data_IF_056916208707
#
_entry.id   IF_056916208707
#
_cell.length_a   1.000
_cell.length_b   1.000
_cell.length_c   1.000
_cell.angle_alpha   90.00
_cell.angle_beta   90.00
_cell.angle_gamma   90.00
#
_symmetry.space_group_name_H-M   'P 1'
#
loop_
_entity.id
_entity.type
_entity.pdbx_description
1 polymer ?
#
# COMPACT_ATOMS: atom_id res chain seq x y z
N UNK A 1 34.44 -8.10 8.30
CA UNK A 1 33.89 -6.50 8.19
C UNK A 1 32.61 -6.25 8.01
N UNK A 2 31.85 -5.66 9.19
CA UNK A 2 30.74 -5.39 9.09
C UNK A 2 30.29 -4.50 8.32
N UNK A 3 29.91 -4.43 7.15
CA UNK A 3 28.86 -3.73 6.06
C UNK A 3 28.35 -2.67 6.99
N UNK A 4 27.60 -1.19 6.37
CA UNK A 4 27.16 -0.87 6.79
C UNK A 4 26.57 0.07 6.04
N UNK A 5 24.90 0.01 5.94
CA UNK A 5 23.70 0.76 4.44
C UNK A 5 24.59 2.01 4.74
N UNK A 6 24.54 2.51 3.12
CA UNK A 6 25.02 3.49 2.32
C UNK A 6 23.56 4.57 2.57
N UNK A 7 23.08 4.81 3.70
CA UNK A 7 21.51 5.53 4.11
C UNK A 7 21.42 6.85 2.71
N UNK A 8 22.56 7.15 2.41
CA UNK A 8 22.20 8.62 1.32
C UNK A 8 21.81 7.59 0.06
N UNK A 9 22.17 6.72 -0.27
CA UNK A 9 22.07 5.86 -1.39
C UNK A 9 20.72 4.95 -1.09
N UNK A 10 20.26 5.00 -0.20
CA UNK A 10 18.83 4.20 -0.37
C UNK A 10 17.67 4.91 -0.30
N UNK A 11 18.00 6.31 -0.03
CA UNK A 11 17.04 7.32 0.01
C UNK A 11 16.71 7.85 -1.36
N UNK A 12 18.03 7.98 -2.05
CA UNK A 12 17.70 8.47 -3.54
C UNK A 12 17.30 7.25 -4.13
N UNK A 13 17.37 6.18 -4.25
CA UNK A 13 16.70 4.64 -4.43
C UNK A 13 15.13 5.09 -3.93
N UNK A 14 14.85 5.48 -2.74
CA UNK A 14 13.66 5.54 -2.32
C UNK A 14 12.45 6.28 -3.35
N UNK A 15 13.13 7.62 -3.81
CA UNK A 15 12.62 8.16 -4.48
C UNK A 15 11.48 7.55 -5.70
N UNK A 16 12.32 6.31 -6.37
CA UNK A 16 11.57 5.25 -7.13
C UNK A 16 9.53 4.88 -6.56
N UNK A 17 9.42 4.56 -4.95
CA UNK A 17 8.99 4.42 -4.05
C UNK A 17 8.28 6.02 -3.78
N UNK A 18 8.82 6.32 -3.46
CA UNK A 18 8.12 8.35 -3.64
C UNK A 18 6.92 8.17 -4.71
N UNK A 19 7.47 8.09 -5.42
CA UNK A 19 6.63 8.05 -6.92
C UNK A 19 5.62 7.09 -7.57
N UNK A 20 5.78 5.78 -6.96
CA UNK A 20 4.47 4.68 -6.46
C UNK A 20 3.51 5.18 -5.65
N UNK A 21 3.93 5.55 -4.47
CA UNK A 21 2.61 6.32 -2.95
C UNK A 21 2.36 7.51 -3.55
N UNK A 22 2.99 8.46 -4.30
CA UNK A 22 2.52 10.06 -4.76
C UNK A 22 1.60 9.51 -5.87
N UNK A 23 1.69 8.89 -6.39
CA UNK A 23 0.24 8.67 -7.63
C UNK A 23 -0.30 7.65 -7.05
N UNK A 24 -0.91 6.64 -6.40
CA UNK A 24 -1.61 6.12 -5.86
C UNK A 24 -2.48 6.53 -4.48
N UNK A 25 -1.70 7.62 -3.63
CA UNK A 25 -2.33 8.52 -2.89
C UNK A 25 -3.31 9.24 -3.69
N UNK A 26 -3.08 10.39 -4.72
CA UNK A 26 -3.82 10.58 -5.97
C UNK A 26 -5.22 10.39 -6.11
N UNK A 27 -4.71 8.96 -6.99
CA UNK A 27 -5.19 7.56 -7.85
C UNK A 27 -6.65 7.44 -6.80
N UNK A 28 -6.57 7.19 -5.67
CA UNK A 28 -7.49 6.73 -4.71
C UNK A 28 -8.23 8.17 -4.35
N UNK A 29 -7.79 9.32 -4.36
CA UNK A 29 -8.45 10.16 -4.33
C UNK A 29 -9.83 10.49 -5.28
N UNK A 30 -8.85 10.89 -6.51
CA UNK A 30 -9.59 11.40 -7.50
C UNK A 30 -10.04 10.77 -8.34
N UNK A 31 -10.21 9.36 -8.77
CA UNK A 31 -10.48 8.70 -9.61
C UNK A 31 -12.03 8.46 -9.19
N UNK A 32 -12.19 7.82 -7.94
CA UNK A 32 -13.67 7.53 -7.55
C UNK A 32 -14.63 8.76 -7.96
N UNK A 33 -13.52 10.28 -7.52
CA UNK A 33 -14.91 11.27 -7.18
C UNK A 33 -14.81 11.83 -8.55
N UNK A 34 -14.41 11.70 -9.46
CA UNK A 34 -14.78 12.03 -11.05
C UNK A 34 -15.48 10.73 -11.75
N UNK A 35 -15.56 9.76 -11.31
CA UNK A 35 -16.10 8.72 -12.08
C UNK A 35 -18.18 8.73 -11.05
N UNK A 36 -18.03 9.09 -9.85
CA UNK A 36 -18.99 9.82 -8.92
C UNK A 36 -19.63 10.56 -9.33
N UNK A 37 -18.96 12.23 -9.16
CA UNK A 37 -19.71 13.29 -9.78
C UNK A 37 -19.10 13.91 -11.17
N UNK A 38 -18.54 13.51 -11.80
CA UNK A 38 -18.66 14.16 -13.56
C UNK A 38 -19.43 13.21 -14.21
N UNK A 39 -19.27 11.90 -13.97
CA UNK A 39 -19.82 10.89 -14.77
C UNK A 39 -21.16 10.06 -14.30
N UNK A 40 -21.68 10.50 -12.86
CA UNK A 40 -22.42 10.02 -12.44
C UNK A 40 -22.72 7.98 -12.66
N UNK A 41 -21.41 7.52 -12.36
CA UNK A 41 -21.40 6.64 -11.86
C UNK A 41 -21.95 5.57 -10.58
N UNK A 42 -22.78 4.60 -10.65
CA UNK A 42 -23.09 3.66 -9.80
C UNK A 42 -21.83 3.55 -9.09
N UNK A 43 -21.46 3.23 -7.13
CA UNK A 43 -20.28 3.32 -6.67
C UNK A 43 -19.80 1.56 -7.31
N UNK A 44 -21.28 0.22 -7.05
CA UNK A 44 -20.55 -0.70 -7.70
C UNK A 44 -19.92 -0.74 -9.21
N UNK A 45 -20.23 0.26 -10.20
CA UNK A 45 -19.45 0.33 -11.50
C UNK A 45 -17.94 1.15 -11.19
N UNK A 46 -18.22 1.84 -10.10
CA UNK A 46 -16.93 2.94 -9.97
C UNK A 46 -15.51 2.03 -9.54
N UNK A 47 -16.27 0.80 -8.32
CA UNK A 47 -15.78 -0.22 -7.56
C UNK A 47 -15.45 -1.22 -8.30
N UNK A 48 -15.98 -1.50 -9.38
CA UNK A 48 -14.98 -2.89 -10.70
C UNK A 48 -14.23 -1.70 -11.43
N UNK A 49 -14.23 -0.29 -11.86
CA UNK A 49 -13.22 0.09 -12.58
C UNK A 49 -11.98 0.67 -11.12
N UNK A 50 -12.22 0.73 -10.35
CA UNK A 50 -10.97 0.70 -9.12
C UNK A 50 -10.42 -0.55 -8.83
N UNK A 51 -10.89 -1.61 -8.98
CA UNK A 51 -10.80 -2.62 -8.93
C UNK A 51 -9.82 -3.44 -10.13
N UNK A 52 -9.54 -2.81 -10.93
CA UNK A 52 -8.83 -2.80 -12.01
C UNK A 52 -6.90 -2.58 -12.15
N UNK A 53 -6.92 -2.13 -11.48
CA UNK A 53 -5.52 -1.68 -10.79
C UNK A 53 -5.00 -2.70 -10.34
N UNK A 54 -5.60 -3.41 -9.50
CA UNK A 54 -5.20 -5.01 -8.47
C UNK A 54 -5.46 -5.88 -9.70
N UNK A 55 -6.44 -5.77 -10.38
CA UNK A 55 -6.47 -7.22 -11.71
C UNK A 55 -5.07 -7.34 -12.83
N UNK A 56 -5.27 -5.92 -13.06
CA UNK A 56 -3.74 -5.65 -13.98
C UNK A 56 -2.36 -6.05 -13.37
N UNK A 57 -2.24 -5.73 -11.99
CA UNK A 57 -1.09 -6.38 -11.72
C UNK A 57 -0.84 -7.62 -11.27
N UNK A 58 -1.86 -8.05 -10.81
CA UNK A 58 -1.42 -9.55 -10.86
C UNK A 58 -0.76 -10.38 -12.41
N UNK A 59 -1.61 -9.45 -13.40
CA UNK A 59 -0.23 -10.10 -14.62
C UNK A 59 0.59 -8.96 -14.92
N UNK A 60 0.73 -7.93 -15.33
CA UNK A 60 1.53 -7.02 -15.70
C UNK A 60 2.76 -6.81 -14.58
N UNK A 61 2.68 -7.21 -13.64
CA UNK A 61 3.62 -6.77 -12.43
C UNK A 61 4.75 -7.99 -12.85
N UNK A 62 4.53 -9.18 -13.00
CA UNK A 62 5.28 -10.58 -13.32
C UNK A 62 6.03 -10.55 -14.42
N UNK A 63 5.38 -9.62 -15.68
CA UNK A 63 5.41 -9.46 -16.95
C UNK A 63 6.93 -8.36 -17.21
N UNK A 64 6.18 -7.39 -16.76
CA UNK A 64 7.74 -5.89 -16.72
C UNK A 64 8.77 -6.78 -16.04
N UNK A 65 8.55 -6.99 -14.90
CA UNK A 65 9.48 -7.48 -13.71
C UNK A 65 10.89 -8.56 -14.78
N UNK A 66 9.85 -9.65 -15.18
CA UNK A 66 10.71 -10.33 -15.95
C UNK A 66 11.32 -9.62 -17.25
N UNK A 67 10.75 -8.76 -18.02
CA UNK A 67 11.48 -8.06 -19.06
C UNK A 67 12.74 -6.95 -18.67
N UNK A 68 11.97 -6.08 -17.19
CA UNK A 68 13.56 -5.70 -16.98
C UNK A 68 14.59 -5.93 -16.66
N UNK A 69 14.43 -7.55 -16.32
CA UNK A 69 15.55 -8.68 -15.69
C UNK A 69 16.19 -8.87 -16.96
N UNK A 70 15.46 -8.91 -18.51
CA UNK A 70 16.90 -9.02 -19.76
C UNK A 70 17.12 -7.78 -20.08
N UNK A 71 16.65 -6.58 -19.66
CA UNK A 71 17.52 -5.50 -20.59
C UNK A 71 18.41 -4.73 -19.91
N UNK A 72 19.44 -4.72 -20.40
CA UNK A 72 20.99 -4.53 -20.16
C UNK A 72 20.65 -2.77 -20.65
N UNK A 73 20.85 -1.60 -20.38
CA UNK A 73 21.49 -0.52 -20.73
C UNK A 73 22.26 0.59 -20.14
N UNK A 74 22.97 1.32 -20.45
CA UNK A 74 24.05 2.16 -19.85
C UNK A 74 23.31 2.97 -18.00
N UNK A 75 21.88 3.07 -18.96
CA UNK A 75 21.20 3.99 -17.34
C UNK A 75 21.08 2.59 -16.46
N UNK A 76 21.59 1.19 -16.46
CA UNK A 76 20.92 0.34 -15.39
C UNK A 76 19.80 -0.55 -16.87
N UNK A 77 19.40 -1.50 -16.01
CA UNK A 77 18.10 -2.85 -16.29
C UNK A 77 17.04 -1.86 -16.18
N UNK A 78 16.77 -0.99 -14.67
CA UNK A 78 15.78 -1.10 -13.91
C UNK A 78 15.25 0.56 -14.34
N UNK A 79 16.19 1.90 -14.54
CA UNK A 79 15.98 3.24 -14.34
C UNK A 79 15.32 3.41 -15.66
N UNK A 80 15.18 2.48 -17.26
CA UNK A 80 14.88 3.19 -18.58
C UNK A 80 13.33 2.66 -18.02
N UNK A 81 12.45 1.60 -17.52
CA UNK A 81 11.33 1.48 -17.12
C UNK A 81 10.64 2.23 -16.32
N UNK A 82 11.40 2.66 -14.87
CA UNK A 82 10.86 3.62 -14.10
C UNK A 82 10.88 4.96 -14.77
N UNK A 83 11.95 5.57 -15.72
CA UNK A 83 11.71 6.57 -16.84
C UNK A 83 10.54 6.47 -17.41
N UNK A 84 10.19 5.39 -18.68
CA UNK A 84 9.68 5.59 -19.12
C UNK A 84 7.84 5.29 -19.06
N UNK A 85 7.82 4.77 -17.94
CA UNK A 85 6.76 4.40 -17.38
C UNK A 85 6.04 5.38 -16.27
N UNK A 86 6.78 6.09 -15.64
CA UNK A 86 6.14 7.47 -14.73
C UNK A 86 6.18 8.39 -16.14
N UNK A 87 6.85 8.97 -16.86
CA UNK A 87 6.94 10.11 -18.09
C UNK A 87 5.38 9.76 -18.78
N UNK A 88 4.51 8.37 -18.95
CA UNK A 88 3.75 7.67 -19.42
C UNK A 88 2.68 8.20 -18.87
N UNK A 89 2.83 7.60 -17.42
CA UNK A 89 1.91 7.57 -16.63
C UNK A 89 1.54 9.41 -16.02
N UNK A 90 2.48 10.09 -16.00
CA UNK A 90 2.36 11.51 -15.88
C UNK A 90 1.41 12.03 -17.13
N UNK A 91 1.96 12.05 -18.22
CA UNK A 91 1.70 12.38 -19.29
C UNK A 91 -0.35 11.91 -19.31
N UNK A 92 -0.32 10.55 -19.48
CA UNK A 92 -2.29 10.10 -19.45
C UNK A 92 -2.71 10.33 -18.46
N UNK A 93 -2.19 10.60 -17.40
CA UNK A 93 -2.98 11.09 -16.02
C UNK A 93 -3.47 12.54 -16.06
N UNK A 94 -2.58 13.70 -16.60
CA UNK A 94 -3.03 14.85 -16.74
C UNK A 94 -4.55 15.03 -17.95
N UNK A 95 -4.43 13.91 -18.94
CA UNK A 95 -5.12 14.00 -20.20
C UNK A 95 -6.48 13.29 -19.45
N UNK A 96 -6.38 12.36 -18.57
CA UNK A 96 -7.33 11.43 -17.35
C UNK A 96 -8.26 12.41 -17.19
N UNK A 97 -7.21 13.50 -15.95
CA UNK A 97 -8.31 14.61 -15.24
C UNK A 97 -9.19 15.21 -16.05
N UNK A 98 -8.59 15.66 -17.68
CA UNK A 98 -9.53 16.38 -18.61
C UNK A 98 -10.25 15.94 -19.66
N UNK A 99 -10.71 14.13 -19.49
CA UNK A 99 -11.46 13.62 -19.67
C UNK A 99 -12.84 14.49 -20.06
N UNK A 100 -13.15 14.61 -21.28
CA UNK A 100 -14.70 15.05 -21.45
C UNK A 100 -15.81 14.00 -21.13
N UNK A 101 -15.72 12.89 -21.65
CA UNK A 101 -16.27 11.28 -21.85
C UNK A 101 -16.36 10.45 -20.76
N UNK A 102 -16.87 9.76 -20.35
CA UNK A 102 -16.66 8.23 -19.98
C UNK A 102 -15.82 7.55 -20.67
N UNK A 103 -15.68 7.12 -22.02
CA UNK A 103 -14.91 6.23 -22.87
C UNK A 103 -13.52 6.60 -22.99
N UNK A 104 -13.12 7.98 -23.20
CA UNK A 104 -12.20 8.34 -23.23
C UNK A 104 -11.32 8.52 -21.81
N UNK A 105 -12.24 8.85 -20.53
CA UNK A 105 -11.64 8.58 -19.26
C UNK A 105 -11.24 6.67 -19.08
N UNK A 106 -11.71 6.37 -19.40
CA UNK A 106 -11.78 4.92 -19.52
C UNK A 106 -10.34 4.23 -19.92
N UNK A 107 -10.39 4.71 -21.11
CA UNK A 107 -9.21 4.62 -22.40
C UNK A 107 -8.04 4.62 -21.62
N UNK A 108 -7.71 6.35 -21.33
CA UNK A 108 -6.78 6.88 -20.64
C UNK A 108 -6.30 6.32 -19.10
N UNK A 109 -7.13 5.95 -18.67
CA UNK A 109 -7.31 4.95 -17.51
C UNK A 109 -6.65 3.84 -17.68
N UNK A 110 -6.92 2.96 -18.51
CA UNK A 110 -6.64 1.97 -18.70
C UNK A 110 -4.90 2.18 -19.23
N UNK A 111 -4.46 3.10 -20.15
CA UNK A 111 -2.70 3.52 -20.02
C UNK A 111 -2.03 4.12 -19.27
N UNK A 112 -2.99 4.67 -18.15
CA UNK A 112 -2.32 5.12 -17.02
C UNK A 112 -1.91 3.94 -16.27
N UNK A 113 -3.02 2.97 -15.96
CA UNK A 113 -2.20 1.83 -15.15
C UNK A 113 -1.46 0.96 -15.73
N UNK A 114 -1.40 0.97 -17.30
CA UNK A 114 -0.22 0.07 -18.33
C UNK A 114 1.14 0.67 -17.27
N UNK A 115 0.91 2.31 -17.83
CA UNK A 115 2.28 2.89 -17.49
C UNK A 115 2.70 2.40 -15.91
N UNK A 116 1.85 2.74 -15.09
CA UNK A 116 2.37 2.35 -13.97
C UNK A 116 2.61 1.39 -13.36
N UNK A 117 2.42 -0.02 -14.18
CA UNK A 117 2.12 -1.66 -13.96
C UNK A 117 3.89 -1.36 -14.65
N UNK A 118 4.70 -0.59 -15.73
CA UNK A 118 5.21 -0.82 -16.34
C UNK A 118 6.48 -0.28 -15.28
N UNK A 119 6.60 0.33 -14.26
CA UNK A 119 7.43 1.06 -13.60
C UNK A 119 7.66 0.27 -12.20
N UNK A 120 6.25 0.27 -11.49
CA UNK A 120 6.14 -0.61 -10.63
C UNK A 120 6.81 -1.37 -10.17
N UNK A 121 7.03 -2.55 -10.89
CA UNK A 121 8.01 -3.89 -11.01
C UNK A 121 8.90 -3.50 -10.44
N UNK A 122 9.58 -2.75 -11.45
CA UNK A 122 11.52 -2.52 -11.86
C UNK A 122 11.62 -1.34 -10.67
N UNK A 123 10.60 -0.87 -9.83
CA UNK A 123 10.83 0.47 -8.90
C UNK A 123 11.39 -0.77 -7.77
N UNK A 124 10.36 -1.52 -7.41
CA UNK A 124 10.48 -2.52 -6.84
C UNK A 124 11.65 -3.36 -6.34
N UNK A 125 12.29 -3.65 -7.58
CA UNK A 125 13.56 -4.67 -7.68
C UNK A 125 14.78 -4.00 -7.48
N UNK A 126 14.38 -2.60 -8.16
CA UNK A 126 15.68 -1.72 -7.88
C UNK A 126 16.59 -1.72 -6.35
N UNK A 127 16.21 -1.57 -4.85
CA UNK A 127 16.45 -1.87 -4.02
C UNK A 127 17.22 -2.87 -3.65
N UNK A 128 16.65 -4.37 -4.02
CA UNK A 128 17.72 -5.36 -3.63
C UNK A 128 19.04 -5.45 -4.57
N UNK A 129 18.43 -5.13 -6.12
CA UNK A 129 19.85 -5.20 -6.64
C UNK A 129 21.16 -3.82 -6.40
N UNK A 130 20.94 -3.44 -5.66
CA UNK A 130 21.39 -2.19 -5.68
C UNK A 130 22.08 -2.34 -4.32
N UNK A 131 21.63 -3.39 -3.25
CA UNK A 131 21.58 -3.34 -1.96
C UNK A 131 21.98 -4.85 -2.03
N UNK A 132 23.16 -4.98 -0.78
CA UNK A 132 24.02 -6.32 -0.25
C UNK A 132 22.89 -6.94 0.38
N UNK A 133 22.74 -8.25 0.21
CA UNK A 133 21.94 -9.01 1.06
C UNK A 133 21.43 -8.60 2.21
N UNK A 134 22.64 -9.02 3.45
CA UNK A 134 22.29 -8.53 4.92
C UNK A 134 21.58 -7.47 5.33
N UNK A 135 21.53 -6.41 4.40
CA UNK A 135 21.27 -4.98 4.71
C UNK A 135 19.69 -5.10 3.62
N UNK A 136 19.24 -5.54 2.98
CA UNK A 136 17.95 -5.57 2.30
C UNK A 136 16.79 -4.90 3.39
N UNK A 137 16.88 -5.57 4.49
CA UNK A 137 15.74 -4.95 5.56
C UNK A 137 16.35 -3.92 5.75
N UNK A 138 17.24 -3.51 5.94
CA UNK A 138 17.37 -1.70 7.02
C UNK A 138 17.29 -1.32 5.35
N UNK A 139 17.32 -1.37 4.28
CA UNK A 139 16.97 -0.99 3.05
C UNK A 139 15.51 -0.38 3.09
N UNK A 140 14.71 -1.75 3.15
CA UNK A 140 13.11 -1.72 2.86
C UNK A 140 12.60 -0.78 3.36
N UNK A 141 13.10 -0.95 4.57
CA UNK A 141 12.56 0.01 5.96
C UNK A 141 12.52 1.85 5.01
N UNK A 142 13.65 1.95 4.80
CA UNK A 142 14.33 3.23 4.29
C UNK A 142 13.19 4.04 3.29
N UNK A 143 13.44 2.89 2.07
CA UNK A 143 12.35 2.93 1.28
C UNK A 143 10.76 2.85 1.06
N UNK A 144 10.43 2.23 1.96
CA UNK A 144 9.09 2.41 2.23
C UNK A 144 8.51 3.56 3.46
N UNK A 145 9.78 4.10 4.09
CA UNK A 145 9.22 5.09 4.31
C UNK A 145 9.36 6.52 3.37
N UNK A 146 9.98 6.54 2.33
CA UNK A 146 10.27 7.63 1.65
C UNK A 146 8.57 7.28 0.50
N UNK A 147 8.38 6.23 0.39
CA UNK A 147 7.09 6.14 0.38
C UNK A 147 6.04 6.55 0.39
N UNK A 148 5.72 6.96 1.80
CA UNK A 148 5.17 7.01 3.11
C UNK A 148 5.01 8.70 2.58
N UNK A 149 6.47 9.25 2.62
CA UNK A 149 6.48 10.57 2.49
C UNK A 149 6.32 10.98 0.75
N UNK A 150 6.09 10.18 -0.07
CA UNK A 150 5.19 10.42 -1.40
C UNK A 150 3.82 10.82 -1.48
N UNK A 151 3.34 10.02 -0.50
CA UNK A 151 1.69 9.87 -0.25
C UNK A 151 1.39 11.18 0.70
N UNK A 152 2.18 11.40 2.23
CA UNK A 152 1.98 12.74 2.54
C UNK A 152 2.37 14.25 1.90
N UNK A 153 2.88 14.00 0.79
CA UNK A 153 3.39 14.80 -0.23
C UNK A 153 2.03 15.24 -0.70
N UNK A 154 1.20 14.66 -1.27
CA UNK A 154 0.20 14.15 -2.34
C UNK A 154 -1.25 14.88 -1.27
N UNK A 155 -1.43 14.03 -0.15
CA UNK A 155 -2.05 14.84 0.74
C UNK A 155 -2.06 16.15 1.54
N UNK A 156 -1.05 16.70 1.02
CA UNK A 156 -0.39 17.74 1.42
C UNK A 156 -0.98 18.89 0.52
N UNK A 157 -0.86 18.65 -0.74
CA UNK A 157 -1.55 19.40 -1.81
C UNK A 157 -2.89 19.97 -1.76
N UNK A 158 -3.45 18.26 -1.08
CA UNK A 158 -5.02 18.01 -1.00
C UNK A 158 -5.80 18.93 0.34
N UNK A 159 -4.79 19.82 0.87
CA UNK A 159 -5.48 20.61 1.78
C UNK A 159 -5.17 22.26 1.46
N UNK A 160 -4.24 22.05 0.34
CA UNK A 160 -5.01 23.36 -0.28
C UNK A 160 -4.66 23.55 -1.61
N UNK A 161 -5.55 22.42 -2.14
CA UNK A 161 -6.10 22.24 -3.30
C UNK A 161 -7.62 21.52 -3.20
N UNK A 162 -8.47 21.93 -2.79
CA UNK A 162 -10.01 21.02 -2.65
C UNK A 162 -9.64 20.84 -3.73
N UNK A 163 -10.71 19.21 -3.94
CA UNK A 163 -11.37 18.78 -4.84
C UNK A 163 -12.47 17.93 -4.08
N UNK A 164 -13.55 17.71 -4.83
CA UNK A 164 -15.01 16.72 -4.54
C UNK A 164 -15.88 17.38 -5.59
N UNK A 165 -17.42 17.08 -5.56
CA UNK A 165 -18.21 17.74 -5.62
C UNK A 165 -18.60 19.26 -5.71
N UNK A 166 -18.17 20.32 -5.52
CA UNK A 166 -18.10 21.52 -4.96
C UNK A 166 -17.00 21.98 -5.48
N UNK A 167 -16.05 21.44 -5.94
CA UNK A 167 -14.85 22.10 -7.05
C UNK A 167 -14.43 21.12 -7.92
N UNK A 168 -15.47 20.25 -8.42
CA UNK A 168 -14.92 19.48 -9.74
C UNK A 168 -13.66 19.78 -10.86
N UNK A 169 -13.94 21.40 -11.08
CA UNK A 169 -12.77 22.30 -11.76
C UNK A 169 -11.59 22.35 -11.09
N UNK A 170 -10.96 21.59 -10.18
CA UNK A 170 -9.81 21.85 -9.15
C UNK A 170 -9.21 20.47 -9.82
N UNK A 171 -10.03 19.36 -10.16
CA UNK A 171 -9.38 18.33 -10.70
C UNK A 171 -8.20 18.10 -11.48
N UNK A 172 -7.89 18.93 -12.72
CA UNK A 172 -7.01 19.17 -13.37
C UNK A 172 -5.63 19.37 -12.44
N UNK A 173 -5.90 20.96 -12.03
CA UNK A 173 -4.79 21.65 -10.94
C UNK A 173 -3.99 20.46 -10.05
N UNK A 174 -5.33 20.11 -9.05
CA UNK A 174 -4.68 18.88 -8.35
C UNK A 174 -4.04 17.99 -8.63
N UNK A 175 -3.99 17.41 -9.96
CA UNK A 175 -3.50 15.98 -10.88
C UNK A 175 -2.22 16.58 -10.98
N UNK A 176 -2.00 18.51 -11.70
CA UNK A 176 -1.11 18.92 -12.47
C UNK A 176 -0.02 19.39 -11.39
N UNK A 177 -0.89 19.49 -10.07
CA UNK A 177 0.40 20.03 -8.95
C UNK A 177 1.10 18.13 -8.64
N UNK A 178 0.60 17.40 -8.75
CA UNK A 178 0.55 15.88 -8.45
C UNK A 178 1.71 15.60 -9.41
N UNK A 179 1.31 15.45 -10.99
CA UNK A 179 2.72 15.51 -11.94
C UNK A 179 3.98 15.97 -11.84
N UNK A 180 3.57 17.74 -11.44
CA UNK A 180 5.07 17.76 -10.69
C UNK A 180 5.25 17.97 -10.05
N UNK A 181 5.26 17.52 -8.57
CA UNK A 181 5.65 16.61 -7.54
C UNK A 181 6.67 15.43 -7.66
N UNK A 182 5.53 14.34 -9.35
CA UNK A 182 6.25 13.24 -9.73
C UNK A 182 7.53 13.32 -10.61
N UNK A 183 7.37 14.59 -11.49
CA UNK A 183 8.40 14.78 -12.49
C UNK A 183 9.64 15.34 -11.67
N UNK A 184 9.45 16.34 -10.88
CA UNK A 184 10.25 16.61 -9.85
C UNK A 184 11.01 15.23 -8.75
N UNK A 185 10.69 14.43 -8.26
CA UNK A 185 11.03 13.07 -8.01
C UNK A 185 11.59 12.46 -9.09
N UNK A 186 10.76 12.12 -10.38
CA UNK A 186 12.25 11.46 -11.02
C UNK A 186 13.38 12.09 -11.77
N UNK A 187 13.37 13.78 -11.57
CA UNK A 187 14.45 14.30 -12.10
C UNK A 187 15.37 13.86 -11.06
N UNK A 188 15.16 14.27 -9.49
CA UNK A 188 15.85 13.67 -8.70
C UNK A 188 16.46 12.47 -8.76
N UNK A 189 15.58 11.26 -9.00
CA UNK A 189 16.11 10.13 -9.18
C UNK A 189 17.01 9.81 -10.32
N UNK A 190 16.87 10.35 -11.47
CA UNK A 190 17.56 10.23 -12.84
C UNK A 190 19.29 10.66 -12.77
N UNK A 191 18.88 11.99 -11.72
CA UNK A 191 20.28 12.46 -11.48
C UNK A 191 21.47 12.32 -10.27
N UNK A 192 20.76 11.37 -9.85
CA UNK A 192 21.49 10.66 -8.39
C UNK A 192 21.70 9.50 -8.31
N UNK A 193 20.95 8.50 -8.97
CA UNK A 193 21.19 7.13 -8.88
C UNK A 193 21.79 6.93 -10.11
N UNK A 194 22.90 5.64 -10.19
CA UNK A 194 24.15 5.17 -10.29
C UNK A 194 23.96 3.99 -10.28
N UNK A 195 22.66 3.30 -11.02
CA UNK A 195 22.07 1.94 -10.88
C UNK A 195 23.10 1.09 -11.07
N UNK A 196 23.80 1.09 -12.40
CA UNK A 196 24.77 0.31 -13.13
C UNK A 196 26.04 0.06 -11.84
N UNK A 197 26.98 1.15 -11.23
CA UNK A 197 27.65 0.77 -10.71
C UNK A 197 27.03 0.58 -9.10
N UNK A 198 26.40 0.79 -8.99
CA UNK A 198 25.78 0.58 -6.95
C UNK A 198 25.33 -0.55 -7.27
N UNK A 199 24.66 -1.57 -8.54
CA UNK A 199 24.54 -2.79 -8.65
C UNK A 199 26.19 -3.98 -8.55
N UNK A 200 26.82 -3.24 -9.21
CA UNK A 200 28.16 -4.29 -9.91
C UNK A 200 28.56 -3.90 -8.21
N UNK A 201 28.59 -3.21 -7.30
CA UNK A 201 28.94 -2.98 -6.16
C UNK A 201 28.39 -4.17 -5.15
N UNK A 202 27.48 -3.90 -5.51
CA UNK A 202 26.17 -5.02 -4.31
C UNK A 202 26.43 -6.37 -4.80
N UNK A 203 26.82 -6.72 -6.14
CA UNK A 203 27.06 -7.92 -6.35
C UNK A 203 28.99 -8.55 -6.29
N UNK A 204 29.34 -7.66 -6.66
CA UNK A 204 30.48 -8.19 -5.79
C UNK A 204 31.14 -8.30 -4.38
N UNK A 205 30.13 -7.71 -3.91
CA UNK A 205 30.36 -7.56 -2.18
C UNK A 205 29.20 -8.90 -1.49
N UNK A 206 28.15 -9.24 -2.52
CA UNK A 206 27.59 -10.31 -2.14
C UNK A 206 28.03 -11.63 -2.51
N UNK A 207 28.92 -11.67 -3.37
CA UNK A 207 29.98 -12.92 -4.04
C UNK A 207 30.60 -13.01 -3.03
N UNK A 208 31.43 -11.82 -2.76
CA UNK A 208 32.50 -12.39 -1.56
C UNK A 208 31.88 -12.75 -1.06
N UNK A 209 30.66 -12.49 -0.27
CA UNK A 209 29.96 -13.50 1.51
C UNK A 209 29.41 -14.54 1.24
N UNK A 210 29.02 -15.03 0.02
CA UNK A 210 29.32 -16.20 -0.08
C UNK A 210 30.03 -17.15 -0.53
N UNK A 211 31.20 -16.10 -1.27
CA UNK A 211 32.43 -17.54 -0.67
C UNK A 211 33.02 -17.15 0.70
N UNK A 212 32.82 -16.84 1.31
CA UNK A 212 33.10 -16.52 3.11
C UNK A 212 32.25 -17.65 3.24
N UNK A 213 31.02 -17.73 3.31
CA UNK A 213 29.84 -18.95 3.88
C UNK A 213 30.21 -19.78 3.15
N UNK A 214 30.52 -20.01 2.11
CA UNK A 214 31.41 -21.65 1.60
C UNK A 214 32.50 -22.14 2.62
N UNK A 215 32.90 -21.73 2.98
CA UNK A 215 34.56 -21.84 3.59
C UNK A 215 33.91 -22.16 4.71
N UNK A 216 33.20 -22.01 5.42
CA UNK A 216 32.72 -21.95 6.50
C UNK A 216 31.45 -22.76 7.22
N UNK A 217 31.24 -23.31 6.03
CA UNK A 217 30.10 -24.15 6.78
C UNK A 217 29.78 -25.96 5.46
N UNK A 218 30.27 -27.22 6.09
CA UNK A 218 29.10 -28.00 6.03
C UNK A 218 27.58 -27.94 6.29
N UNK A 219 26.66 -27.46 5.15
CA UNK A 219 25.34 -27.14 5.09
C UNK A 219 24.32 -28.21 5.69
N UNK A 220 23.97 -28.30 6.89
CA UNK A 220 22.94 -29.07 7.03
C UNK A 220 21.66 -29.54 5.85
N UNK A 221 22.05 -30.90 4.97
CA UNK A 221 20.48 -30.78 4.35
C UNK A 221 19.41 -30.15 4.45
N UNK A 222 18.39 -29.46 3.91
CA UNK A 222 17.83 -28.44 4.45
C UNK A 222 16.33 -29.79 4.05
N UNK A 223 15.54 -30.25 5.17
CA UNK A 223 14.58 -31.23 5.72
C UNK A 223 13.80 -30.54 5.52
N UNK A 224 12.69 -30.87 4.11
CA UNK A 224 11.92 -30.69 3.92
C UNK A 224 10.81 -30.82 4.83
N UNK A 225 10.18 -30.04 5.89
CA UNK A 225 8.91 -30.40 6.34
C UNK A 225 7.52 -30.10 6.00
N UNK A 226 6.85 -31.58 5.48
CA UNK A 226 5.26 -31.49 5.10
C UNK A 226 4.36 -31.03 6.36
N UNK A 227 3.67 -29.87 5.93
CA UNK A 227 3.03 -29.19 7.05
C UNK A 227 1.99 -30.09 7.49
N UNK A 228 1.90 -30.05 9.10
CA UNK A 228 1.24 -31.17 9.72
C UNK A 228 -0.52 -30.61 9.64
N UNK A 229 -1.73 -31.87 9.54
CA UNK A 229 -2.95 -31.04 9.56
C UNK A 229 -3.41 -29.85 10.35
N UNK A 230 -2.81 -29.53 11.79
CA UNK A 230 -2.99 -28.74 12.63
C UNK A 230 -2.05 -27.10 12.36
N UNK A 231 -0.74 -27.33 11.52
CA UNK A 231 0.02 -26.13 10.55
C UNK A 231 -0.84 -25.86 9.75
N UNK A 232 -1.46 -26.69 8.87
CA UNK A 232 -2.44 -26.31 7.71
C UNK A 232 -3.40 -25.64 7.77
N UNK A 233 -4.23 -25.87 8.73
CA UNK A 233 -5.49 -25.04 9.14
C UNK A 233 -5.28 -23.59 10.02
N UNK A 234 -3.70 -24.00 10.38
CA UNK A 234 -3.37 -22.27 11.15
C UNK A 234 -2.99 -21.65 9.64
N UNK A 235 -2.63 -21.79 9.44
CA UNK A 235 -2.41 -21.48 7.47
C UNK A 235 -3.59 -20.90 7.07
N UNK A 236 -4.25 -21.86 6.62
CA UNK A 236 -5.63 -21.43 6.00
C UNK A 236 -6.58 -20.64 7.13
N UNK A 237 -6.24 -20.09 8.01
CA UNK A 237 -7.11 -19.44 9.28
C UNK A 237 -6.07 -17.99 9.26
N UNK A 238 -4.87 -17.77 9.20
CA UNK A 238 -3.95 -16.94 9.08
C UNK A 238 -4.50 -16.30 7.70
N UNK A 239 -4.40 -16.88 6.54
CA UNK A 239 -5.07 -16.41 5.11
C UNK A 239 -6.11 -15.99 4.91
N UNK A 240 -7.04 -16.58 5.80
CA UNK A 240 -8.57 -16.18 6.10
C UNK A 240 -8.86 -14.52 6.62
N UNK A 241 -7.92 -14.71 7.74
CA UNK A 241 -8.31 -13.21 8.62
C UNK A 241 -7.13 -12.28 7.35
N UNK A 242 -6.62 -12.51 6.97
CA UNK A 242 -5.21 -11.32 5.72
C UNK A 242 -6.61 -11.42 4.79
N UNK A 243 -7.43 -12.20 4.18
CA UNK A 243 -8.38 -11.47 3.10
C UNK A 243 -9.49 -10.68 4.19
N UNK A 244 -9.64 -11.05 4.76
CA UNK A 244 -10.90 -10.23 5.99
C UNK A 244 -10.42 -8.66 6.63
N UNK A 245 -9.51 -8.58 6.57
CA UNK A 245 -8.81 -7.20 7.09
C UNK A 245 -8.42 -6.81 6.42
N UNK A 246 -8.12 -6.99 4.90
CA UNK A 246 -7.85 -6.44 4.06
C UNK A 246 -9.19 -6.20 3.35
N UNK A 247 -10.36 -7.10 3.27
CA UNK A 247 -11.72 -6.65 2.78
C UNK A 247 -12.49 -5.50 3.62
N UNK A 248 -12.14 -5.59 4.68
CA UNK A 248 -12.47 -4.01 5.49
C UNK A 248 -11.79 -3.06 5.35
N UNK A 249 -10.33 -3.00 5.43
CA UNK A 249 -10.06 -1.75 4.82
C UNK A 249 -9.53 -1.11 3.86
N UNK A 250 -9.38 -2.09 2.91
CA UNK A 250 -10.01 -1.46 1.53
C UNK A 250 -11.03 -0.72 1.29
N UNK A 251 -12.35 -1.75 1.80
CA UNK A 251 -13.49 -0.86 1.16
C UNK A 251 -13.44 1.24 2.02
N UNK A 252 -12.82 0.75 3.38
CA UNK A 252 -12.15 2.90 3.66
C UNK A 252 -11.33 3.17 2.56
N UNK A 253 -10.63 2.48 2.06
CA UNK A 253 -9.20 3.50 1.44
C UNK A 253 -10.02 3.36 0.34
N UNK A 254 -10.91 2.89 -0.81
CA UNK A 254 -11.23 3.22 -2.18
C UNK A 254 -12.49 3.68 -2.10
N UNK A 255 -13.30 4.29 -1.17
CA UNK A 255 -14.18 5.06 -1.23
C UNK A 255 -14.52 6.22 0.17
N UNK A 256 -13.52 6.07 0.65
CA UNK A 256 -13.32 7.30 1.89
C UNK A 256 -13.62 8.75 1.21
N UNK A 257 -12.95 8.92 0.38
CA UNK A 257 -13.20 9.88 0.01
C UNK A 257 -14.28 10.57 -0.69
N UNK A 258 -15.52 9.50 -1.97
CA UNK A 258 -16.82 9.94 -1.99
C UNK A 258 -17.33 9.33 -0.78
N UNK A 259 -17.06 8.98 0.30
CA UNK A 259 -17.99 8.69 1.67
C UNK A 259 -17.84 10.25 1.84
N UNK A 260 -16.55 11.15 2.05
CA UNK A 260 -16.96 12.73 3.41
C UNK A 260 -17.53 13.30 1.99
N UNK A 261 -17.38 13.17 1.06
CA UNK A 261 -18.38 14.29 0.02
C UNK A 261 -20.10 13.88 0.35
N UNK A 262 -20.25 12.27 0.32
CA UNK A 262 -21.79 12.22 0.41
C UNK A 262 -22.05 12.36 1.85
N UNK A 263 -21.77 12.06 2.96
CA UNK A 263 -21.93 12.20 4.75
C UNK A 263 -22.08 13.28 5.22
N UNK A 264 -20.15 14.01 4.63
CA UNK A 264 -20.37 15.24 5.88
C UNK A 264 -20.26 16.50 5.04
N UNK A 265 -20.80 16.40 3.78
CA UNK A 265 -21.21 17.68 3.06
C UNK A 265 -22.87 18.33 3.16
N UNK A 266 -22.81 19.62 3.85
CA UNK A 266 -24.09 20.00 3.78
C UNK A 266 -24.62 20.40 2.45
N UNK A 267 -25.93 20.14 2.63
CA UNK A 267 -27.10 20.40 1.13
C UNK A 267 -28.43 21.17 1.34
N UNK A 268 -28.24 22.26 0.49
CA UNK A 268 -29.95 22.65 0.27
C UNK A 268 -31.27 21.55 0.17
N UNK A 269 -32.29 21.93 0.18
CA UNK A 269 -33.40 21.11 -0.23
C UNK A 269 -33.19 20.82 -1.48
N UNK A 270 -32.28 21.59 -2.42
CA UNK A 270 -32.39 20.67 -4.43
C UNK A 270 -31.64 19.99 -3.98
N UNK A 271 -30.70 19.21 -3.03
CA UNK A 271 -29.62 18.67 -2.74
C UNK A 271 -28.46 19.51 -3.83
N UNK A 272 -28.07 20.83 -4.04
CA UNK A 272 -26.68 21.60 -4.12
C UNK A 272 -25.90 21.85 -2.66
N UNK A 273 -24.70 21.84 -3.09
CA UNK A 273 -23.66 21.77 -2.27
C UNK A 273 -23.86 22.95 -1.44
N UNK A 274 -23.54 23.51 -0.27
CA UNK A 274 -23.57 24.46 0.45
C UNK A 274 -22.33 24.82 0.89
N UNK A 275 -21.34 23.79 1.69
CA UNK A 275 -20.25 24.10 2.34
C UNK A 275 -19.58 22.70 2.09
N UNK A 276 -18.34 23.22 2.01
CA UNK A 276 -17.37 21.67 2.10
C UNK A 276 -17.48 21.19 2.96
N UNK A 277 -16.76 19.76 2.87
CA UNK A 277 -17.07 18.74 3.65
C UNK A 277 -16.36 19.22 5.47
N UNK A 278 -17.63 18.56 6.04
CA UNK A 278 -16.76 19.24 7.50
C UNK A 278 -15.54 18.49 8.03
N UNK A 279 -15.51 16.79 7.31
CA UNK A 279 -14.55 16.08 7.87
C UNK A 279 -13.75 16.31 6.16
N UNK A 280 -11.93 16.64 6.63
CA UNK A 280 -11.57 16.48 5.09
C UNK A 280 -10.83 15.37 5.40
N UNK A 281 -11.29 14.50 4.06
CA UNK A 281 -10.15 13.45 3.10
C UNK A 281 -8.86 13.30 3.85
N UNK A 282 -8.48 14.59 3.22
CA UNK A 282 -6.67 14.62 3.25
C UNK A 282 -5.84 14.41 4.71
N UNK A 283 -7.15 14.94 5.71
CA UNK A 283 -6.62 15.53 7.22
C UNK A 283 -6.55 14.09 7.71
N UNK A 284 -7.76 13.00 7.49
CA UNK A 284 -7.85 12.12 8.31
C UNK A 284 -7.01 11.04 7.37
N UNK A 285 -6.34 11.09 6.34
CA UNK A 285 -5.36 10.15 6.01
C UNK A 285 -4.10 10.74 6.15
N UNK A 286 -3.68 11.91 6.33
CA UNK A 286 -2.33 12.36 6.68
C UNK A 286 -2.05 12.16 8.30
N UNK A 287 -3.27 12.59 9.18
CA UNK A 287 -3.01 11.74 10.44
C UNK A 287 -3.16 9.78 11.02
N UNK A 288 -3.91 9.44 10.07
CA UNK A 288 -3.41 7.98 9.93
C UNK A 288 -1.96 7.42 9.78
N UNK A 289 -1.40 8.29 8.20
CA UNK A 289 -0.55 7.91 8.21
C UNK A 289 0.52 8.12 9.00
N UNK A 290 0.38 9.51 9.44
CA UNK A 290 1.57 9.78 11.16
C UNK A 290 1.76 8.93 11.73
N UNK A 291 0.41 8.68 12.29
CA UNK A 291 0.04 8.00 13.63
C UNK A 291 0.70 6.36 13.36
N UNK A 292 0.88 5.77 12.09
CA UNK A 292 1.40 4.62 11.10
C UNK A 292 2.84 4.22 11.53
N UNK A 293 3.63 5.65 11.13
CA UNK A 293 5.08 5.85 10.95
C UNK A 293 5.55 5.94 12.65
N UNK A 294 4.77 6.76 13.27
CA UNK A 294 4.86 6.76 14.66
C UNK A 294 5.34 5.33 15.35
N UNK A 295 4.07 4.63 14.99
CA UNK A 295 3.95 3.33 15.26
C UNK A 295 4.89 2.23 14.90
N UNK A 296 5.13 1.96 13.96
CA UNK A 296 5.96 1.14 13.35
C UNK A 296 7.07 0.83 14.77
N UNK A 297 7.70 1.83 14.73
CA UNK A 297 9.01 0.86 16.01
C UNK A 297 8.44 0.31 17.15
N UNK A 298 7.38 0.99 17.80
CA UNK A 298 6.91 0.59 19.28
C UNK A 298 6.53 -0.64 18.89
N UNK A 299 5.61 -0.85 17.72
CA UNK A 299 5.04 -2.54 17.49
C UNK A 299 5.96 -3.50 16.71
N UNK A 300 7.23 -2.84 16.51
CA UNK A 300 8.30 -3.87 16.58
C UNK A 300 8.73 -4.31 18.12
N UNK A 301 8.99 -3.42 18.74
CA UNK A 301 9.32 -3.87 20.29
C UNK A 301 8.14 -4.75 20.84
N UNK A 302 7.00 -4.36 20.56
CA UNK A 302 5.59 -5.04 21.40
C UNK A 302 5.45 -6.28 20.89
N UNK A 303 5.84 -6.44 19.66
CA UNK A 303 5.97 -8.23 18.39
C UNK A 303 6.68 -8.45 18.91
N UNK A 304 8.27 -8.33 19.62
CA UNK A 304 9.29 -9.28 19.89
C UNK A 304 9.15 -9.62 21.35
N UNK A 305 8.39 -8.99 22.41
CA UNK A 305 7.99 -9.55 23.50
C UNK A 305 6.76 -10.22 23.67
N UNK A 306 5.70 -10.30 23.00
CA UNK A 306 4.32 -10.96 23.12
C UNK A 306 3.91 -11.46 22.10
N UNK A 307 4.95 -11.47 20.89
CA UNK A 307 4.58 -12.82 19.93
C UNK A 307 3.67 -11.72 18.99
N UNK A 308 3.60 -12.66 17.74
CA UNK A 308 3.17 -11.79 16.23
C UNK A 308 1.83 -11.74 16.41
N UNK A 309 1.06 -13.14 16.37
CA UNK A 309 -0.23 -13.35 16.90
C UNK A 309 -1.36 -11.82 17.81
N UNK A 310 -0.59 -12.40 18.89
CA UNK A 310 -1.41 -11.20 19.85
C UNK A 310 -1.09 -9.92 19.34
N UNK A 311 0.10 -9.28 18.88
CA UNK A 311 0.01 -7.98 18.00
C UNK A 311 -0.83 -7.75 17.23
N UNK A 312 -0.88 -8.56 16.16
CA UNK A 312 -2.23 -8.92 15.12
C UNK A 312 -3.61 -8.83 15.77
N UNK A 313 -3.53 -9.72 16.99
CA UNK A 313 -4.67 -9.57 17.29
C UNK A 313 -5.81 -7.47 17.98
N UNK A 314 -3.85 -7.56 18.37
CA UNK A 314 -4.44 -5.85 19.08
C UNK A 314 -4.66 -5.12 17.53
N UNK A 315 -3.54 -5.02 16.78
CA UNK A 315 -3.93 -4.40 15.33
C UNK A 315 -5.02 -4.25 14.62
N UNK A 316 -5.48 -5.27 14.65
CA UNK A 316 -7.21 -5.99 13.98
C UNK A 316 -8.34 -5.34 15.03
N UNK A 317 -8.37 -5.71 16.18
CA UNK A 317 -9.06 -5.28 17.05
C UNK A 317 -9.24 -3.45 17.36
N UNK A 318 -8.10 -2.81 17.05
CA UNK A 318 -8.08 -1.63 16.35
C UNK A 318 -8.54 -1.08 15.43
N UNK A 319 -8.38 -2.01 14.23
CA UNK A 319 -9.12 -1.01 12.91
C UNK A 319 -10.74 -1.73 13.49
N UNK A 320 -10.93 -2.55 13.84
CA UNK A 320 -12.68 -2.87 13.64
C UNK A 320 -12.86 -1.87 14.84
N UNK A 321 -12.37 -1.17 16.20
CA UNK A 321 -12.92 -0.21 16.98
C UNK A 321 -13.11 1.31 16.64
N UNK A 322 -11.57 1.41 15.25
CA UNK A 322 -12.00 2.42 14.87
C UNK A 322 -12.85 2.83 13.66
N UNK A 323 -13.19 1.40 12.99
CA UNK A 323 -14.58 1.66 11.89
C UNK A 323 -16.02 1.89 13.22
N UNK A 324 -15.80 0.62 13.79
CA UNK A 324 -17.16 0.56 14.07
C UNK A 324 -17.80 1.82 15.13
N UNK A 325 -16.50 2.87 15.83
CA UNK A 325 -16.81 3.74 16.30
C UNK A 325 -17.02 5.02 14.97
N UNK A 326 -16.53 4.75 13.99
CA UNK A 326 -16.27 6.19 13.05
C UNK A 326 -18.04 5.48 12.51
N UNK A 327 -18.92 4.86 12.81
CA UNK A 327 -19.99 4.48 12.01
C UNK A 327 -20.92 5.43 13.01
N UNK A 328 -20.88 5.81 14.20
CA UNK A 328 -21.35 6.56 14.59
C UNK A 328 -21.88 8.09 14.44
N UNK A 329 -20.22 8.41 13.65
CA UNK A 329 -19.97 9.80 13.20
C UNK A 329 -21.01 10.17 12.30
N UNK A 330 -21.73 11.46 12.56
CA UNK A 330 -22.81 12.30 11.60
C UNK A 330 -22.37 13.42 11.43
N UNK A 331 -23.04 13.87 10.37
CA UNK A 331 -22.80 15.49 10.17
C UNK A 331 -22.81 16.60 11.15
N UNK A 332 -23.69 16.16 12.03
CA UNK A 332 -23.75 17.23 13.25
C UNK A 332 -22.60 16.80 14.50
N UNK A 333 -21.81 16.03 14.16
CA UNK A 333 -21.03 15.49 15.22
C UNK A 333 -19.65 16.41 14.53
N UNK A 334 -18.62 16.91 16.11
CA UNK A 334 -17.12 17.56 15.36
C UNK A 334 -16.24 16.86 14.68
N UNK A 335 -15.16 17.11 13.69
CA UNK A 335 -14.76 16.37 12.78
C UNK A 335 -13.45 16.06 13.39
N UNK A 336 -13.31 16.21 14.66
CA UNK A 336 -12.04 15.59 15.43
C UNK A 336 -12.06 14.41 15.95
N UNK A 337 -13.50 13.84 16.49
CA UNK A 337 -13.35 12.26 16.73
C UNK A 337 -12.85 11.38 15.42
N UNK A 338 -13.35 11.58 14.37
CA UNK A 338 -12.92 10.76 13.00
C UNK A 338 -11.19 10.77 12.45
N UNK A 339 -10.60 11.97 13.09
CA UNK A 339 -9.58 11.91 12.90
C UNK A 339 -8.57 11.42 14.15
N UNK A 340 -9.20 11.21 15.18
CA UNK A 340 -8.86 9.92 16.18
C UNK A 340 -8.89 8.88 15.55
N UNK A 341 -10.07 8.23 15.17
CA UNK A 341 -10.61 7.22 15.08
C UNK A 341 -9.25 6.92 13.77
N UNK A 342 -9.13 7.60 12.86
CA UNK A 342 -8.17 7.26 11.59
C UNK A 342 -6.49 7.00 12.13
N UNK A 343 -6.23 8.00 13.16
CA UNK A 343 -5.22 8.15 13.84
C UNK A 343 -5.03 6.45 14.14
N UNK A 344 -6.02 5.80 15.39
CA UNK A 344 -6.08 4.62 15.98
C UNK A 344 -5.89 3.27 14.45
N UNK A 345 -6.88 3.56 13.13
CA UNK A 345 -6.81 2.56 12.54
C UNK A 345 -5.45 2.89 12.17
N UNK A 346 -4.65 3.79 11.77
CA UNK A 346 -3.18 3.96 11.24
C UNK A 346 -2.72 3.28 12.18
N UNK A 347 -2.17 3.27 13.46
CA UNK A 347 -1.99 2.58 14.06
C UNK A 347 -2.13 1.22 14.30
N UNK A 348 -3.16 0.48 14.58
CA UNK A 348 -4.03 -0.58 14.03
C UNK A 348 -3.32 -1.43 12.57
N UNK A 349 -3.34 -0.32 11.27
CA UNK A 349 -2.97 -0.98 10.32
C UNK A 349 -1.42 -1.13 10.38
N UNK A 350 -0.58 -0.39 10.87
CA UNK A 350 1.18 -0.53 11.12
C UNK A 350 1.14 -2.16 12.21
N UNK A 351 0.60 -2.00 13.06
CA UNK A 351 0.57 -3.21 13.95
C UNK A 351 0.16 -4.30 13.12
N UNK A 352 -0.24 -4.57 12.42
CA UNK A 352 -1.06 -6.09 11.32
C UNK A 352 0.35 -6.30 10.65
N UNK A 353 0.51 -4.79 9.89
CA UNK A 353 1.75 -5.26 8.34
C UNK A 353 2.68 -6.05 8.71
N UNK A 354 3.62 -4.86 9.68
CA UNK A 354 4.61 -5.46 10.37
C UNK A 354 4.94 -7.08 10.96
N UNK A 355 4.08 -7.92 11.10
CA UNK A 355 3.25 -9.10 11.52
C UNK A 355 3.09 -10.06 10.46
N UNK A 356 2.38 -9.43 9.68
CA UNK A 356 1.23 -10.70 8.89
C UNK A 356 2.31 -11.53 8.25
N UNK A 357 3.19 -10.89 7.79
CA UNK A 357 3.89 -11.48 6.49
C UNK A 357 4.60 -12.52 6.88
N UNK A 358 5.26 -12.10 7.76
CA UNK A 358 6.36 -12.37 8.63
C UNK A 358 5.79 -14.07 8.78
N UNK A 359 4.70 -13.64 9.64
CA UNK A 359 4.21 -14.94 10.14
C UNK A 359 3.72 -15.78 9.53
N UNK A 360 3.28 -15.50 7.76
CA UNK A 360 2.64 -16.55 7.11
C UNK A 360 3.99 -17.46 6.57
N UNK A 361 5.24 -16.15 6.48
CA UNK A 361 6.45 -17.51 5.81
C UNK A 361 7.58 -18.14 7.24
N UNK A 362 6.69 -17.53 8.33
CA UNK A 362 7.49 -18.99 9.43
C UNK A 362 6.82 -20.16 9.51
N UNK A 363 5.76 -20.45 8.77
CA UNK A 363 5.04 -21.54 8.70
C UNK A 363 5.83 -22.46 7.37
N UNK A 364 6.64 -21.43 6.56
CA UNK A 364 6.99 -22.32 5.73
C UNK A 364 9.09 -23.06 5.82
N UNK A 365 9.11 -23.64 5.63
CA UNK A 365 10.25 -24.33 5.93
C UNK A 365 11.30 -24.69 4.67
N UNK A 366 12.88 -23.72 4.41
CA UNK A 366 13.27 -23.59 3.86
C UNK A 366 13.04 -23.54 2.16
N UNK A 367 12.76 -23.94 1.45
CA UNK A 367 12.88 -23.70 -0.13
C UNK A 367 11.38 -23.05 -0.69
N UNK A 368 10.12 -23.94 0.18
CA UNK A 368 8.81 -23.62 0.33
C UNK A 368 8.07 -21.68 0.30
N UNK A 369 8.89 -21.27 0.93
CA UNK A 369 9.07 -19.57 0.85
C UNK A 369 8.56 -19.02 0.13
N UNK A 370 8.74 -18.95 -1.45
CA UNK A 370 8.11 -18.38 -2.49
C UNK A 370 6.70 -18.89 -2.35
N UNK A 371 6.23 -20.33 -2.23
CA UNK A 371 5.46 -20.32 -2.50
C UNK A 371 4.05 -19.70 -1.23
N UNK A 372 4.32 -19.58 -0.06
CA UNK A 372 3.30 -18.78 1.45
C UNK A 372 3.44 -17.67 1.21
N UNK A 373 4.56 -17.03 0.69
CA UNK A 373 4.57 -15.57 -0.03
C UNK A 373 3.34 -15.44 -1.01
N UNK A 374 3.07 -16.22 -2.38
CA UNK A 374 2.46 -16.55 -2.55
C UNK A 374 0.92 -16.74 -2.66
N UNK A 375 0.61 -17.17 -1.49
CA UNK A 375 -0.55 -17.29 -0.72
C UNK A 375 -0.94 -16.29 -0.31
N UNK A 376 -0.31 -15.53 0.94
CA UNK A 376 -0.38 -14.29 1.51
C UNK A 376 -0.92 -12.94 0.24
N UNK A 377 0.02 -13.10 -0.52
CA UNK A 377 -0.70 -11.93 -1.65
C UNK A 377 -1.84 -12.56 -2.52
N UNK A 378 -1.89 -13.75 -2.78
CA UNK A 378 -3.14 -14.26 -3.94
C UNK A 378 -4.13 -13.79 -2.56
N UNK A 379 -4.46 -14.06 -1.05
CA UNK A 379 -5.13 -14.09 -0.29
C UNK A 379 -5.44 -11.94 -0.14
N UNK A 380 -4.30 -11.25 0.16
CA UNK A 380 -4.69 -9.87 -0.24
C UNK A 380 -4.92 -9.62 -1.54
N UNK A 381 -4.91 -9.65 -2.56
CA UNK A 381 -5.10 -9.51 -3.69
C UNK A 381 -6.65 -9.25 -4.12
N UNK A 382 -6.77 -10.99 -3.96
CA UNK A 382 -8.11 -10.88 -3.66
C UNK A 382 -9.26 -10.49 -3.36
N UNK A 383 -9.03 -10.21 -1.88
CA UNK A 383 -9.50 -9.14 -1.50
C UNK A 383 -9.55 -7.53 -1.77
N UNK A 384 -8.68 -7.33 -2.58
CA UNK A 384 -8.74 -6.01 -3.55
C UNK A 384 -9.26 -5.78 -4.12
N UNK A 385 -9.56 -6.80 -5.06
CA UNK A 385 -9.88 -7.08 -6.21
C UNK A 385 -11.64 -6.91 -5.35
N UNK A 386 -12.33 -7.99 -4.56
CA UNK A 386 -13.34 -7.67 -4.32
C UNK A 386 -14.35 -6.75 -3.83
N UNK A 387 -13.59 -6.32 -3.22
CA UNK A 387 -13.45 -5.22 -1.87
C UNK A 387 -14.61 -4.02 -2.53
N UNK A 388 -13.53 -3.38 -3.33
CA UNK A 388 -14.59 -2.26 -3.92
C UNK A 388 -15.98 -1.95 -4.42
N UNK A 389 -15.90 -3.45 -5.56
CA UNK A 389 -16.90 -3.92 -6.12
C UNK A 389 -18.44 -4.52 -5.32
N UNK A 390 -18.14 -5.38 -4.13
CA UNK A 390 -18.96 -5.84 -2.84
C UNK A 390 -19.55 -4.51 -2.42
N UNK A 391 -18.93 -3.77 -2.05
CA UNK A 391 -18.36 -2.37 -0.48
C UNK A 391 -19.14 -0.91 -1.45
N UNK A 392 -19.11 -1.11 -2.47
CA UNK A 392 -20.40 -0.38 -3.67
C UNK A 392 -21.08 -0.90 -4.09
N UNK A 393 -21.39 -2.26 -4.40
CA UNK A 393 -22.75 -2.64 -4.67
C UNK A 393 -23.78 -2.19 -3.48
N UNK A 394 -22.97 -2.91 -2.06
CA UNK A 394 -23.67 -2.92 -0.79
C UNK A 394 -24.34 -0.59 -0.44
N UNK A 395 -23.27 -0.19 -0.86
CA UNK A 395 -23.96 1.40 -1.24
C UNK A 395 -24.87 1.91 -1.94
N UNK A 396 -25.00 0.80 -3.02
CA UNK A 396 -25.47 1.33 -4.17
C UNK A 396 -27.27 0.50 -3.68
N UNK A 397 -27.17 -0.51 -2.66
CA UNK A 397 -28.44 -1.13 -2.19
C UNK A 397 -29.04 -0.03 -1.05
N UNK A 398 -28.20 -0.14 0.10
CA UNK A 398 -28.48 0.08 1.14
C UNK A 398 -28.59 1.93 1.54
N UNK A 399 -27.30 2.19 1.11
CA UNK A 399 -26.69 4.08 1.34
C UNK A 399 -25.48 3.77 1.89
N UNK A 400 -24.90 4.76 1.94
CA UNK A 400 -23.79 5.28 2.56
C UNK A 400 -23.64 5.03 4.10
N UNK A 401 -24.45 4.45 4.77
CA UNK A 401 -25.18 3.61 6.42
C UNK A 401 -24.18 2.72 6.33
N UNK A 402 -23.57 1.34 5.42
CA UNK A 402 -23.48 0.56 5.28
C UNK A 402 -21.76 0.32 5.45
N UNK A 403 -21.18 1.61 5.21
CA UNK A 403 -20.00 1.60 4.53
C UNK A 403 -18.71 1.34 5.78
N UNK A 404 -18.78 1.77 6.77
CA UNK A 404 -18.12 1.92 8.09
C UNK A 404 -18.25 0.24 9.01
N UNK A 405 -19.82 0.09 8.74
CA UNK A 405 -20.59 -1.34 9.59
C UNK A 405 -19.60 -2.03 8.59
N UNK A 406 -19.49 -2.19 7.60
CA UNK A 406 -19.26 -3.24 6.67
C UNK A 406 -17.61 -3.49 6.91
N UNK A 407 -16.99 -2.32 6.71
CA UNK A 407 -15.43 -2.61 7.35
C UNK A 407 -15.26 -2.92 8.78
N UNK A 408 -16.31 -2.79 10.22
CA UNK A 408 -16.07 -3.13 10.74
C UNK A 408 -16.08 -4.58 11.36
N UNK A 409 -17.42 -5.30 9.99
CA UNK A 409 -17.74 -5.84 10.60
C UNK A 409 -16.69 -7.87 9.73
N UNK A 410 -16.16 -6.88 8.44
CA UNK A 410 -14.67 -7.77 8.62
C UNK A 410 -13.92 -7.73 9.01
N UNK A 411 -13.52 -6.57 9.54
CA UNK A 411 -12.56 -6.80 10.34
C UNK A 411 -12.18 -7.32 11.61
N UNK A 412 -13.72 -7.24 12.47
CA UNK A 412 -14.42 -7.88 13.75
C UNK A 412 -14.50 -9.86 13.07
N UNK A 413 -14.07 -10.07 11.89
CA UNK A 413 -14.43 -11.49 11.24
C UNK A 413 -12.82 -12.01 11.46
N UNK A 414 -12.37 -10.99 10.76
CA UNK A 414 -10.76 -11.77 10.97
C UNK A 414 -9.84 -10.95 12.30
N UNK A 415 -11.00 -10.60 13.64
CA UNK A 415 -9.85 -10.95 14.58
C UNK A 415 -10.58 -12.10 15.18
N UNK A 416 -11.54 -12.86 15.21
CA UNK A 416 -12.26 -14.33 15.53
C UNK A 416 -11.60 -15.14 14.75
N UNK A 417 -10.99 -15.17 13.37
CA UNK A 417 -10.50 -16.22 12.83
C UNK A 417 -9.01 -16.03 13.26
N UNK A 418 -8.14 -15.02 13.47
CA UNK A 418 -7.53 -15.20 14.15
C UNK A 418 -7.11 -15.68 15.53
N UNK A 419 -8.22 -15.34 16.25
CA UNK A 419 -8.24 -16.18 17.34
C UNK A 419 -7.68 -17.68 17.82
N UNK A 420 -8.05 -18.74 16.44
CA UNK A 420 -8.18 -19.86 16.34
C UNK A 420 -6.97 -20.08 15.80
N UNK A 421 -6.13 -19.45 15.44
CA UNK A 421 -4.69 -19.51 14.85
C UNK A 421 -3.81 -19.96 15.96
N UNK A 422 -3.44 -21.31 15.71
CA UNK A 422 -2.22 -21.38 17.34
C UNK A 422 -0.59 -22.04 16.95
N UNK A 423 -0.83 -22.08 15.14
CA UNK A 423 0.72 -21.92 15.12
C UNK A 423 1.24 -20.85 14.49
N UNK A 424 2.38 -20.38 13.92
CA UNK A 424 2.81 -19.49 13.33
C UNK A 424 3.25 -18.45 14.29
N UNK A 425 3.29 -18.17 15.61
CA UNK A 425 3.71 -17.42 16.43
C UNK A 425 4.89 -17.40 17.19
N UNK A 426 5.64 -17.61 16.22
CA UNK A 426 7.22 -17.31 16.84
C UNK A 426 7.73 -16.20 17.16
N UNK A 427 8.46 -15.72 18.29
CA UNK A 427 8.38 -14.36 18.93
C UNK A 427 9.46 -14.15 17.82
N UNK A 428 9.54 -12.97 17.22
CA UNK A 428 10.83 -12.34 16.62
C UNK A 428 11.85 -11.99 17.31
N UNK A 429 13.34 -12.68 16.95
CA UNK A 429 14.04 -11.77 17.66
C UNK A 429 14.88 -10.40 17.24
N UNK A 430 15.18 -9.82 18.37
CA UNK A 430 15.03 -8.37 18.78
C UNK A 430 15.77 -8.00 17.36
N UNK A 431 15.44 -6.87 17.04
CA UNK A 431 16.03 -6.24 15.49
C UNK A 431 16.94 -5.71 16.12
N UNK A 432 18.12 -5.33 15.48
CA UNK A 432 19.52 -4.68 15.90
C UNK A 432 19.55 -3.20 15.95
N UNK A 433 18.26 -2.81 14.98
CA UNK A 433 17.80 -1.15 14.63
C UNK A 433 17.18 -0.88 14.48
N UNK A 434 17.08 -0.01 14.48
CA UNK A 434 15.63 0.90 14.99
C UNK A 434 14.83 0.97 13.24
N UNK A 435 16.02 1.34 12.35
CA UNK A 435 15.52 1.24 11.34
C UNK A 435 14.81 0.26 10.26
N UNK A 436 15.29 -1.17 11.31
CA UNK A 436 14.70 -2.52 10.76
C UNK A 436 13.29 -2.41 11.13
N UNK A 437 13.10 -1.80 12.42
CA UNK A 437 11.62 -1.78 13.25
C UNK A 437 10.35 -1.03 11.59
N UNK A 438 11.18 -0.34 10.83
CA UNK A 438 10.19 0.26 9.78
C UNK A 438 9.75 -0.60 7.96
N UNK A 439 11.13 -1.66 8.58
CA UNK A 439 10.56 -2.71 7.39
C UNK A 439 9.08 -3.44 7.48
N UNK A 440 8.58 -3.07 6.39
CA UNK A 440 7.02 -3.50 6.46
C UNK A 440 7.02 -4.16 4.80
N UNK A 441 7.12 -5.42 5.41
CA UNK A 441 7.48 -6.96 4.02
C UNK A 441 5.77 -6.17 3.10
N UNK A 442 6.00 -5.44 2.16
CA UNK A 442 4.90 -4.70 1.10
C UNK A 442 4.65 -5.22 0.06
#
# INVERSE_FOLDING_TARGET
>A
MKSKLNVKRTILVGFAFFLISAFWQSYDKIVPNILTYRFGMSQTLSGFIMSLDNIFAVFMLPIFGALSDKVSTRFGRRTPFILLGTVMAVVFYIFLSLAPSLWLFILLLLFTLISMATFRSPAVALMPDVTEKPLRSKGNAIINLMGTAGGIAVLAVGLFIKTGEAHADNYPIYVGVVCLIMIAALAVFLLTVKECAWAKEADARNRALEAEAQNEEETPAVVKHKLTKPEMISLCLILASVALWFTGYNAVTSKFSVYVEEVFTFRDAAGNVLADPKVSYDTALLVAQAAAIIAYIPVGIVSSRFGRKKTILAGVLMLSAAFGFASLIDLNTPPIPMYLLFALAGIGWATINVNSFPMVVELATGSDVGKYTGFYYTASMTAQIITPILSGALVDLIGWEVFFPYAATFTTLSFITMLFVKHGDVKPQKKASLLEHLDTDD
#
